data_IF_773986350514
#
_entry.id   IF_773986350514
#
_cell.length_a   1.000
_cell.length_b   1.000
_cell.length_c   1.000
_cell.angle_alpha   90.00
_cell.angle_beta   90.00
_cell.angle_gamma   90.00
#
_symmetry.space_group_name_H-M   'P 1'
#
loop_
_entity.id
_entity.type
_entity.pdbx_description
1 polymer ?
#
# COMPACT_ATOMS: atom_id res chain seq x y z
N UNK A 1 28.25 7.09 -4.50
CA UNK A 1 27.04 7.05 -3.96
C UNK A 1 26.08 6.81 -5.30
N UNK A 2 25.26 5.53 -5.19
CA UNK A 2 23.64 5.43 -6.01
C UNK A 2 22.29 5.81 -5.16
N UNK A 3 21.57 6.50 -5.82
CA UNK A 3 20.53 6.56 -5.70
C UNK A 3 18.94 5.84 -6.61
N UNK A 4 18.33 5.83 -6.15
CA UNK A 4 17.24 4.95 -6.86
C UNK A 4 15.87 5.69 -6.77
N UNK A 5 14.96 5.95 -7.68
CA UNK A 5 13.70 6.77 -7.65
C UNK A 5 12.65 5.33 -8.39
N UNK A 6 12.16 5.31 -7.58
CA UNK A 6 10.71 4.08 -7.68
C UNK A 6 8.85 4.87 -7.46
N UNK A 7 8.86 4.29 -8.48
CA UNK A 7 7.33 4.85 -8.79
C UNK A 7 6.61 3.69 -8.14
N UNK A 8 5.82 4.00 -7.19
CA UNK A 8 4.59 2.99 -6.64
C UNK A 8 3.16 3.18 -6.52
N UNK A 9 2.58 2.50 -7.44
CA UNK A 9 1.24 2.44 -7.54
C UNK A 9 0.71 1.95 -6.21
N UNK A 10 -0.45 2.01 -5.47
CA UNK A 10 -0.88 1.75 -3.81
C UNK A 10 -2.06 2.41 -3.61
N UNK A 11 -2.79 2.29 -2.64
CA UNK A 11 -3.58 2.68 -2.34
C UNK A 11 -3.12 3.74 -1.01
N UNK A 12 -3.86 5.17 -0.72
CA UNK A 12 -3.79 6.05 -0.17
C UNK A 12 -3.05 6.09 1.30
N UNK A 13 -3.91 4.95 2.24
CA UNK A 13 -3.32 4.63 3.82
C UNK A 13 -2.08 4.18 3.35
N UNK A 14 -1.78 3.04 2.64
CA UNK A 14 -0.77 2.40 2.26
C UNK A 14 0.62 3.53 2.03
N UNK A 15 0.72 4.86 1.00
CA UNK A 15 1.11 5.56 0.88
C UNK A 15 0.97 6.26 1.62
N UNK A 16 0.53 6.51 2.71
CA UNK A 16 0.68 7.26 4.69
C UNK A 16 1.67 6.69 4.80
N UNK A 17 1.64 5.27 5.08
CA UNK A 17 2.88 4.82 5.52
C UNK A 17 4.09 4.91 5.06
N UNK A 18 4.17 4.80 3.45
CA UNK A 18 5.53 5.20 3.13
C UNK A 18 5.78 6.64 3.56
N UNK A 19 4.82 7.00 3.22
CA UNK A 19 5.61 8.85 3.52
C UNK A 19 6.29 9.24 4.79
N UNK A 20 5.92 8.04 5.89
CA UNK A 20 6.73 8.44 7.16
C UNK A 20 8.13 8.05 6.99
N UNK A 21 8.73 7.79 6.39
CA UNK A 21 10.15 7.39 6.24
C UNK A 21 11.32 8.42 5.38
N UNK A 22 11.21 9.93 6.48
CA UNK A 22 11.78 10.79 6.23
C UNK A 22 13.42 10.33 5.43
N UNK A 23 13.95 9.74 5.40
CA UNK A 23 14.61 9.71 4.71
C UNK A 23 14.89 9.67 3.45
N UNK A 24 14.08 9.75 2.32
CA UNK A 24 13.61 10.00 1.55
C UNK A 24 13.27 11.22 0.95
N UNK A 25 12.80 11.78 -0.09
CA UNK A 25 12.05 12.38 -1.15
C UNK A 25 10.96 11.67 -1.82
N UNK A 26 9.43 12.25 -2.00
CA UNK A 26 8.75 11.66 -2.21
C UNK A 26 7.66 13.07 -3.30
N UNK A 27 7.10 12.60 -4.23
CA UNK A 27 5.84 13.10 -4.94
C UNK A 27 4.86 12.00 -5.19
N UNK A 28 3.81 12.63 -4.51
CA UNK A 28 2.72 12.49 -4.75
C UNK A 28 1.30 12.89 -5.52
N UNK A 29 0.76 12.00 -6.40
CA UNK A 29 -0.16 12.61 -7.55
C UNK A 29 -1.29 13.06 -6.22
N UNK A 30 -1.50 14.60 -6.64
CA UNK A 30 -2.50 15.72 -5.83
C UNK A 30 -3.96 15.00 -6.18
N UNK A 31 -4.75 14.98 -5.43
CA UNK A 31 -6.37 14.91 -5.61
C UNK A 31 -7.33 16.06 -6.20
N UNK A 32 -5.86 17.30 -5.85
CA UNK A 32 -6.34 18.69 -5.82
C UNK A 32 -6.78 18.78 -7.07
N UNK A 33 -5.85 18.30 -8.23
CA UNK A 33 -5.88 19.10 -9.48
C UNK A 33 -6.06 17.54 -10.21
N UNK A 34 -6.02 15.85 -9.69
CA UNK A 34 -6.76 15.48 -10.32
C UNK A 34 -8.03 14.46 -10.07
N UNK A 35 -8.75 13.71 -11.05
CA UNK A 35 -9.35 13.27 -10.82
C UNK A 35 -9.36 11.70 -10.22
N UNK A 36 -9.66 10.92 -8.98
CA UNK A 36 -9.55 9.86 -8.59
C UNK A 36 -10.16 8.90 -8.88
N UNK A 37 -10.36 8.12 -9.73
CA UNK A 37 -11.42 7.23 -10.35
C UNK A 37 -10.99 5.74 -9.99
N UNK A 38 -9.69 5.78 -9.56
CA UNK A 38 -9.06 4.35 -9.86
C UNK A 38 -9.26 3.93 -8.17
N UNK A 39 -9.70 2.63 -8.26
CA UNK A 39 -9.81 1.84 -6.34
C UNK A 39 -9.57 0.58 -6.15
N UNK A 40 -8.90 0.17 -4.96
CA UNK A 40 -8.84 -1.35 -4.85
C UNK A 40 -9.50 -1.56 -3.61
N UNK A 41 -9.73 -2.90 -4.08
CA UNK A 41 -10.62 -4.10 -2.87
C UNK A 41 -9.60 -4.47 -2.07
N UNK A 42 -10.06 -4.62 -0.65
CA UNK A 42 -9.24 -5.00 0.42
C UNK A 42 -9.23 -6.72 0.48
N UNK A 43 -8.38 -7.33 0.36
CA UNK A 43 -8.45 -8.89 0.69
C UNK A 43 -8.90 -9.09 2.19
N UNK A 44 -9.85 -9.97 2.48
CA UNK A 44 -10.53 -10.72 3.64
C UNK A 44 -8.92 -10.79 4.77
N UNK A 45 -8.44 -10.28 5.99
CA UNK A 45 -8.14 -11.00 6.90
C UNK A 45 -8.28 -10.71 8.08
N UNK A 46 -8.46 -11.81 9.07
CA UNK A 46 -8.80 -11.90 10.37
C UNK A 46 -7.84 -11.64 11.15
N UNK A 47 -8.16 -10.39 12.58
CA UNK A 47 -7.12 -10.37 13.38
C UNK A 47 -6.38 -11.54 14.13
N UNK A 48 -5.27 -11.48 14.20
CA UNK A 48 -4.56 -12.72 14.84
C UNK A 48 -4.97 -12.29 16.28
N UNK A 49 -4.96 -13.00 17.30
CA UNK A 49 -5.50 -13.74 18.38
C UNK A 49 -4.51 -13.74 19.42
N UNK A 50 -3.35 -13.92 19.09
CA UNK A 50 -1.86 -14.30 19.69
C UNK A 50 -1.04 -12.95 19.74
N UNK A 51 -0.93 -12.26 18.25
CA UNK A 51 -0.34 -11.19 17.56
C UNK A 51 -0.96 -9.93 17.33
N UNK A 52 -1.14 -9.31 17.84
CA UNK A 52 -1.95 -7.46 17.83
C UNK A 52 -1.88 -7.16 16.57
N UNK A 53 -0.36 -7.15 15.68
CA UNK A 53 -0.10 -6.68 14.97
C UNK A 53 0.35 -7.62 13.82
N UNK A 54 -0.73 -8.98 13.49
CA UNK A 54 -0.54 -9.53 12.77
C UNK A 54 -2.21 -9.47 12.25
N UNK A 55 -2.36 -10.25 11.24
CA UNK A 55 -3.53 -10.73 10.28
C UNK A 55 -3.42 -11.95 9.85
N UNK A 56 -4.67 -12.63 9.83
CA UNK A 56 -4.65 -14.15 9.52
C UNK A 56 -5.38 -14.12 8.60
N UNK A 57 -4.74 -14.84 7.35
CA UNK A 57 -5.76 -14.74 5.90
C UNK A 57 -6.90 -16.11 5.93
N UNK A 58 -8.31 -15.99 5.56
CA UNK A 58 -8.95 -16.34 5.30
C UNK A 58 -9.16 -18.15 5.25
N UNK A 59 -8.94 -19.13 5.52
CA UNK A 59 -9.31 -20.25 5.06
C UNK A 59 -10.08 -20.82 3.99
N UNK A 60 -9.53 -21.30 2.95
CA UNK A 60 -10.14 -21.43 1.55
C UNK A 60 -11.27 -22.76 1.97
N UNK A 61 -11.05 -23.52 2.50
CA UNK A 61 -11.82 -24.73 2.30
C UNK A 61 -13.03 -24.08 3.81
N UNK A 62 -13.36 -23.56 4.24
CA UNK A 62 -14.08 -23.21 5.23
C UNK A 62 -14.92 -22.27 4.36
N UNK A 63 -16.62 -22.87 4.71
CA UNK A 63 -17.74 -22.46 3.99
C UNK A 63 -18.16 -20.84 4.77
N UNK A 64 -17.67 -20.88 5.78
CA UNK A 64 -18.39 -19.63 6.73
C UNK A 64 -17.07 -18.51 6.44
N UNK A 65 -15.71 -18.68 6.01
CA UNK A 65 -14.63 -17.84 5.81
C UNK A 65 -14.85 -17.41 4.29
N UNK A 66 -15.27 -18.03 3.06
CA UNK A 66 -15.56 -17.83 2.30
C UNK A 66 -17.11 -16.92 2.04
N UNK A 67 -17.89 -17.22 2.65
CA UNK A 67 -19.51 -16.50 3.03
C UNK A 67 -18.64 -14.73 3.59
N UNK A 68 -18.04 -15.11 4.60
CA UNK A 68 -17.55 -13.27 5.18
C UNK A 68 -16.58 -12.55 3.98
N UNK A 69 -15.71 -13.35 3.09
CA UNK A 69 -15.07 -12.41 2.03
C UNK A 69 -15.88 -12.11 1.40
N UNK A 70 -17.20 -12.46 0.51
CA UNK A 70 -18.13 -12.39 -0.12
C UNK A 70 -18.51 -10.82 0.06
N UNK A 71 -19.21 -11.29 1.38
CA UNK A 71 -19.71 -10.06 2.09
C UNK A 71 -19.08 -8.88 2.20
N UNK A 72 -17.47 -9.08 2.94
CA UNK A 72 -16.58 -7.91 2.72
C UNK A 72 -16.10 -6.98 1.37
N UNK A 73 -16.32 -8.38 0.24
CA UNK A 73 -16.42 -7.83 -1.01
C UNK A 73 -17.27 -6.82 -1.44
N UNK A 74 -18.54 -7.26 -1.24
CA UNK A 74 -19.60 -6.32 -1.46
C UNK A 74 -19.69 -5.05 -0.78
N UNK A 75 -19.63 -5.20 0.61
CA UNK A 75 -19.29 -3.88 1.00
C UNK A 75 -18.51 -2.94 1.01
N UNK A 76 -17.40 -3.23 0.47
CA UNK A 76 -16.39 -2.46 0.19
C UNK A 76 -17.24 -1.89 -1.20
N UNK A 77 -17.71 -2.76 -2.25
CA UNK A 77 -17.91 -2.31 -3.58
C UNK A 77 -19.00 -1.09 -3.66
N UNK A 78 -20.13 -1.64 -2.68
CA UNK A 78 -21.48 -1.13 -2.34
C UNK A 78 -20.70 0.77 -1.79
N UNK A 79 -19.73 1.06 -0.77
CA UNK A 79 -19.00 1.69 -0.58
C UNK A 79 -18.09 2.71 -1.69
N UNK A 80 -17.96 1.99 -2.72
CA UNK A 80 -17.22 2.68 -3.64
C UNK A 80 -18.06 3.30 -4.51
N UNK A 81 -18.98 2.58 -4.84
CA UNK A 81 -19.87 2.98 -5.54
C UNK A 81 -20.81 4.62 -5.20
N UNK A 82 -21.01 4.19 -3.73
CA UNK A 82 -21.46 5.96 -3.40
C UNK A 82 -20.52 6.83 -3.32
N UNK A 83 -19.65 6.54 -2.71
CA UNK A 83 -18.73 7.38 -3.02
C UNK A 83 -18.26 8.05 -4.52
N UNK A 84 -18.40 7.56 -5.12
CA UNK A 84 -18.18 7.76 -6.75
C UNK A 84 -19.12 8.21 -6.74
N UNK A 85 -20.63 8.01 -6.82
CA UNK A 85 -22.18 8.92 -7.32
C UNK A 85 -21.64 10.33 -6.44
N UNK A 86 -21.38 10.23 -4.96
CA UNK A 86 -21.38 11.58 -4.46
C UNK A 86 -20.08 12.60 -4.84
N UNK A 87 -19.09 12.11 -4.98
CA UNK A 87 -18.15 12.69 -5.92
C UNK A 87 -18.32 13.04 -7.12
N UNK A 88 -18.90 12.41 -8.17
CA UNK A 88 -19.70 12.94 -9.69
C UNK A 88 -20.27 14.23 -9.68
N UNK A 89 -21.55 13.72 -8.63
CA UNK A 89 -23.16 14.81 -8.43
C UNK A 89 -21.74 16.33 -7.65
N UNK A 90 -20.95 16.44 -6.85
CA UNK A 90 -20.47 17.00 -6.16
C UNK A 90 -19.24 17.90 -7.41
N UNK A 91 -18.95 17.64 -8.23
CA UNK A 91 -18.54 18.08 -9.08
C UNK A 91 -19.07 18.22 -10.42
N UNK A 92 -20.18 18.07 -10.46
CA UNK A 92 -21.51 18.55 -11.28
C UNK A 92 -22.01 19.84 -11.11
N UNK A 93 -22.19 20.19 -9.53
CA UNK A 93 -22.66 21.20 -9.04
C UNK A 93 -21.61 22.39 -8.58
N UNK A 94 -20.07 21.88 -8.79
CA UNK A 94 -19.32 22.56 -9.37
C UNK A 94 -18.69 23.14 -8.10
N UNK A 95 -18.85 21.75 -7.01
CA UNK A 95 -17.36 21.91 -5.80
C UNK A 95 -16.50 21.67 -6.21
N UNK A 96 -15.72 22.12 -5.80
CA UNK A 96 -14.19 22.62 -5.88
C UNK A 96 -13.91 20.67 -5.43
N UNK A 97 -12.37 20.36 -6.90
CA UNK A 97 -12.10 19.02 -6.49
C UNK A 97 -11.11 18.79 -5.10
N UNK A 98 -10.85 19.43 -4.81
CA UNK A 98 -10.13 19.35 -3.27
C UNK A 98 -11.26 19.05 -1.91
N UNK A 99 -12.30 19.54 -2.16
CA UNK A 99 -13.73 19.25 -1.02
C UNK A 99 -14.48 17.95 -1.48
N UNK A 100 -14.48 17.92 -3.05
CA UNK A 100 -15.35 16.77 -3.48
C UNK A 100 -14.88 15.77 -3.04
N UNK A 101 -13.31 15.55 -3.59
CA UNK A 101 -12.59 13.95 -2.69
C UNK A 101 -12.25 13.79 -1.40
N UNK A 102 -13.47 14.67 -0.58
CA UNK A 102 -13.36 13.95 1.09
C UNK A 102 -14.29 12.98 1.34
N UNK A 103 -15.06 12.80 0.46
CA UNK A 103 -16.43 11.45 0.22
C UNK A 103 -15.16 10.29 -0.17
N UNK A 104 -13.95 10.62 -0.77
CA UNK A 104 -13.36 8.95 -1.03
C UNK A 104 -12.95 8.17 -0.72
N UNK A 105 -13.09 7.11 -0.20
CA UNK A 105 -13.29 5.59 0.75
C UNK A 105 -11.33 5.59 0.51
N UNK A 106 -10.78 6.28 1.50
CA UNK A 106 -9.13 6.31 1.50
C UNK A 106 -8.13 5.02 1.35
N UNK A 107 -8.86 4.15 2.27
CA UNK A 107 -8.29 2.53 2.17
C UNK A 107 -8.60 1.82 1.16
N UNK A 108 -9.59 2.32 0.22
CA UNK A 108 -9.70 1.51 -1.26
C UNK A 108 -8.82 2.68 -2.32
N UNK A 109 -8.96 3.96 -2.08
CA UNK A 109 -8.93 4.88 -3.40
C UNK A 109 -6.76 4.74 -3.58
N UNK A 110 -7.01 4.64 -4.84
CA UNK A 110 -5.58 4.30 -5.37
C UNK A 110 -4.97 5.96 -5.85
N UNK A 111 -3.48 5.77 -5.27
CA UNK A 111 -2.69 6.74 -5.46
C UNK A 111 -1.19 6.48 -6.40
N UNK A 112 -0.83 7.35 -6.97
CA UNK A 112 0.74 7.17 -7.16
C UNK A 112 1.33 7.96 -6.34
N UNK A 113 2.70 7.20 -6.14
CA UNK A 113 4.07 8.26 -5.56
C UNK A 113 5.20 7.70 -6.43
N UNK A 114 6.07 9.07 -6.39
CA UNK A 114 7.23 8.50 -6.61
C UNK A 114 8.20 8.70 -5.45
N UNK A 115 9.32 7.97 -5.11
CA UNK A 115 9.80 7.39 -3.76
C UNK A 115 11.28 7.82 -4.12
N UNK A 116 12.17 8.17 -4.18
CA UNK A 116 13.74 8.62 -4.70
C UNK A 116 14.52 8.79 -2.95
N UNK A 117 15.28 7.73 -3.08
CA UNK A 117 16.98 7.95 -2.14
C UNK A 117 17.69 6.95 -2.38
N UNK A 118 18.78 7.24 -1.27
CA UNK A 118 20.00 6.27 -1.16
C UNK A 118 19.57 5.14 -1.55
N UNK A 119 20.78 4.21 -1.84
CA UNK A 119 20.60 2.87 -1.86
C UNK A 119 20.77 2.00 -0.40
N UNK A 120 21.71 2.95 0.26
CA UNK A 120 21.18 2.92 1.87
C UNK A 120 19.84 2.77 2.72
N UNK A 121 19.32 3.60 2.18
CA UNK A 121 17.70 3.98 2.64
C UNK A 121 16.75 3.07 2.12
N UNK A 122 16.93 2.27 1.19
CA UNK A 122 15.77 1.79 0.64
C UNK A 122 16.34 0.17 1.01
N UNK A 123 17.52 0.00 1.06
CA UNK A 123 18.11 -1.57 1.92
C UNK A 123 17.28 -1.22 3.27
N UNK A 124 17.89 -0.26 4.43
CA UNK A 124 16.88 -0.35 5.67
C UNK A 124 15.62 -0.49 5.25
N UNK A 125 14.65 0.65 4.33
CA UNK A 125 13.61 0.75 4.29
C UNK A 125 12.68 -0.75 4.11
N UNK A 126 13.53 -1.31 3.30
CA UNK A 126 12.93 -3.08 2.59
C UNK A 126 12.96 -3.86 3.79
N UNK A 127 14.46 -4.18 4.29
CA UNK A 127 14.58 -4.69 5.77
C UNK A 127 13.93 -4.49 6.74
N UNK A 128 12.99 -3.37 6.96
CA UNK A 128 11.95 -2.97 8.29
C UNK A 128 10.75 -3.44 7.71
N UNK A 129 10.60 -3.29 6.42
CA UNK A 129 8.92 -3.14 5.82
C UNK A 129 9.02 -4.51 5.43
N UNK A 130 9.82 -5.66 4.94
CA UNK A 130 9.58 -6.72 4.61
C UNK A 130 9.58 -7.50 5.91
N UNK A 131 9.46 -6.86 7.08
CA UNK A 131 9.60 -7.87 8.34
C UNK A 131 8.34 -7.71 8.85
N UNK A 132 8.16 -8.47 10.33
CA UNK A 132 6.91 -8.97 11.06
C UNK A 132 6.31 -7.53 11.48
N UNK A 133 4.67 -7.40 11.63
CA UNK A 133 3.76 -6.17 12.10
C UNK A 133 3.88 -5.20 10.94
N UNK A 134 4.38 -5.36 9.90
CA UNK A 134 4.15 -4.12 8.74
C UNK A 134 2.77 -4.97 8.26
N UNK A 135 2.01 -4.15 7.67
CA UNK A 135 0.78 -4.37 7.38
C UNK A 135 1.13 -5.01 5.78
N UNK A 136 0.11 -5.89 5.41
CA UNK A 136 0.42 -6.75 3.93
C UNK A 136 0.93 -6.36 2.99
N UNK A 137 0.11 -5.21 2.49
CA UNK A 137 0.22 -4.45 1.82
C UNK A 137 1.40 -3.43 1.41
N UNK A 138 1.70 -3.14 2.67
CA UNK A 138 2.97 -2.03 2.50
C UNK A 138 4.34 -3.34 2.75
N UNK A 139 4.17 -4.60 3.34
CA UNK A 139 5.24 -5.44 3.08
C UNK A 139 4.89 -6.22 1.69
N UNK A 140 4.00 -6.13 0.63
CA UNK A 140 4.39 -6.73 -0.74
C UNK A 140 4.76 -5.66 -1.46
N UNK A 141 4.37 -4.53 -1.30
CA UNK A 141 5.55 -2.91 -1.85
C UNK A 141 7.13 -3.20 -1.37
N UNK A 142 7.40 -3.41 -0.17
CA UNK A 142 8.53 -3.71 0.15
C UNK A 142 9.23 -4.84 -0.90
N UNK A 143 8.62 -5.81 -0.59
CA UNK A 143 9.23 -6.92 -1.26
C UNK A 143 9.22 -6.90 -2.75
N UNK A 144 8.51 -5.78 -3.51
CA UNK A 144 8.49 -5.92 -5.08
C UNK A 144 10.22 -5.03 -4.97
N UNK A 145 9.90 -3.98 -4.63
CA UNK A 145 10.83 -2.63 -4.03
C UNK A 145 12.39 -3.63 -4.35
N UNK A 146 12.56 -5.07 -2.77
CA UNK A 146 13.24 -5.72 -3.01
C UNK A 146 13.81 -6.33 -4.00
N UNK A 147 13.04 -6.78 -4.83
CA UNK A 147 12.52 -7.71 -6.10
C UNK A 147 13.70 -6.74 -7.59
N UNK A 148 13.39 -5.87 -7.20
CA UNK A 148 13.68 -4.20 -8.35
C UNK A 148 14.83 -3.90 -8.22
N UNK A 149 15.45 -3.69 -6.79
CA UNK A 149 17.12 -3.68 -6.72
C UNK A 149 17.79 -4.59 -6.70
N UNK A 150 17.22 -6.09 -6.34
CA UNK A 150 17.87 -7.01 -6.36
C UNK A 150 18.60 -7.76 -8.08
N UNK A 151 17.50 -6.59 -8.78
CA UNK A 151 17.81 -6.76 -10.31
C UNK A 151 18.88 -5.68 -10.65
N UNK A 152 18.67 -4.88 -10.30
CA UNK A 152 19.93 -3.64 -10.35
C UNK A 152 21.41 -3.77 -9.24
N UNK A 153 21.62 -4.16 -8.57
CA UNK A 153 22.74 -4.32 -7.59
C UNK A 153 22.33 -5.53 -6.89
N UNK A 154 22.35 -6.73 -7.80
CA UNK A 154 22.78 -8.53 -6.89
C UNK A 154 23.26 -8.52 -6.27
N UNK A 155 24.56 -8.17 -6.31
CA UNK A 155 26.04 -8.36 -4.98
C UNK A 155 25.33 -7.75 -3.63
N UNK A 156 24.67 -6.45 -3.69
CA UNK A 156 24.27 -5.79 -2.56
C UNK A 156 23.47 -6.43 -2.10
N UNK A 157 22.55 -7.02 -2.48
CA UNK A 157 21.67 -7.72 -1.90
C UNK A 157 21.64 -9.15 -1.74
N UNK A 158 22.76 -9.71 -2.50
CA UNK A 158 23.12 -11.32 -1.88
C UNK A 158 24.25 -11.07 -1.07
N UNK A 159 24.89 -9.64 -0.50
CA UNK A 159 25.73 -9.41 0.47
C UNK A 159 24.69 -9.30 2.01
N UNK A 160 23.67 -8.49 1.60
CA UNK A 160 22.40 -8.40 2.68
C UNK A 160 22.16 -9.62 3.19
N UNK A 161 21.71 -10.65 2.42
CA UNK A 161 20.68 -11.90 2.73
C UNK A 161 21.96 -12.77 3.20
N UNK A 162 23.11 -12.87 2.87
CA UNK A 162 23.68 -13.66 3.66
C UNK A 162 24.32 -13.34 5.19
N UNK A 163 23.96 -12.00 5.57
CA UNK A 163 24.09 -11.17 7.14
C UNK A 163 23.27 -11.79 8.10
N UNK A 164 22.14 -12.10 7.22
CA UNK A 164 20.47 -12.78 7.59
C UNK A 164 20.66 -14.18 8.40
N UNK A 165 21.46 -14.80 7.58
CA UNK A 165 21.63 -16.47 7.57
C UNK A 165 22.69 -16.69 8.95
N UNK A 166 23.55 -15.71 9.41
CA UNK A 166 24.30 -15.76 10.49
C UNK A 166 23.10 -15.51 11.82
N UNK A 167 21.71 -14.85 11.93
CA UNK A 167 21.53 -14.74 12.95
C UNK A 167 19.79 -15.40 13.21
N UNK A 168 19.87 -16.54 12.64
CA UNK A 168 18.94 -17.75 12.53
C UNK A 168 19.52 -18.65 12.81
#
# INVERSE_FOLDING_TARGET
MASVTMEINTTRDISRQILRHRSFSFQEFSQRYAESEDFTLRNTRFQDRKNRQNSVAPDPNSQSHNTVDSHWQHHQTEIIKRAKEAYKWALSVGIAKEQARSVLPEGNTETTLYMAGTLRSWIHYCQLRMGNGTQKEHQEIAEMCWRKLGCLYPNVVAACEQEFCFYD
#
